data_IF_928300228072
#
_entry.id   IF_928300228072
#
_cell.length_a   1.000
_cell.length_b   1.000
_cell.length_c   1.000
_cell.angle_alpha   90.00
_cell.angle_beta   90.00
_cell.angle_gamma   90.00
#
_symmetry.space_group_name_H-M   'P 1'
#
loop_
_entity.id
_entity.type
_entity.pdbx_description
1 polymer ?
#
# COMPACT_ATOMS: atom_id res chain seq x y z
N UNK A 1 31.29 -8.81 13.84
CA UNK A 1 30.04 -8.34 14.90
C UNK A 1 30.15 -6.78 15.00
N UNK A 2 28.86 -6.42 15.25
CA UNK A 2 28.62 -4.82 15.77
C UNK A 2 29.18 -4.33 17.05
N UNK A 3 29.80 -2.80 16.45
CA UNK A 3 30.59 -2.29 18.01
C UNK A 3 29.50 -2.29 18.67
N UNK A 4 30.20 -1.73 20.00
CA UNK A 4 29.31 -1.27 20.85
C UNK A 4 28.62 0.34 20.63
N UNK A 5 29.23 0.88 19.97
CA UNK A 5 29.56 2.15 19.49
C UNK A 5 28.49 2.24 18.46
N UNK A 6 28.30 1.09 17.29
CA UNK A 6 27.20 0.85 16.30
C UNK A 6 25.68 0.31 16.92
N UNK A 7 26.01 0.02 18.46
CA UNK A 7 24.49 -0.52 19.03
C UNK A 7 23.91 0.53 19.85
N UNK A 8 24.74 1.54 20.04
CA UNK A 8 24.30 2.50 21.12
C UNK A 8 23.51 3.48 20.32
N UNK A 9 23.67 3.82 18.61
CA UNK A 9 23.53 4.51 18.12
C UNK A 9 22.15 3.97 17.33
N UNK A 10 22.24 2.25 16.96
CA UNK A 10 21.12 1.75 16.67
C UNK A 10 19.77 2.05 17.61
N UNK A 11 20.46 1.79 19.03
CA UNK A 11 19.43 2.08 20.27
C UNK A 11 19.17 3.33 20.63
N UNK A 12 19.73 4.17 20.02
CA UNK A 12 19.02 6.34 20.15
C UNK A 12 18.31 6.33 18.85
N UNK A 13 18.85 5.61 17.77
CA UNK A 13 17.36 5.90 16.43
C UNK A 13 15.88 5.10 16.78
N UNK A 14 16.03 3.80 17.67
CA UNK A 14 14.91 3.06 17.80
C UNK A 14 14.71 3.74 18.78
N UNK A 15 15.05 4.50 20.13
CA UNK A 15 14.17 5.47 21.04
C UNK A 15 13.69 6.48 20.41
N UNK A 16 14.39 7.09 19.46
CA UNK A 16 14.08 8.43 18.64
C UNK A 16 12.93 8.53 17.71
N UNK A 17 12.34 7.14 17.52
CA UNK A 17 11.35 6.64 16.59
C UNK A 17 10.31 6.82 17.30
N UNK A 18 10.73 5.64 18.80
CA UNK A 18 9.44 5.79 19.57
C UNK A 18 9.13 6.57 20.16
N UNK A 19 9.44 7.98 20.48
CA UNK A 19 9.44 9.29 21.10
C UNK A 19 8.47 9.80 19.98
N UNK A 20 8.98 9.56 18.66
CA UNK A 20 8.07 10.45 17.30
C UNK A 20 7.11 9.87 17.32
N UNK A 21 6.15 8.93 18.00
CA UNK A 21 5.22 8.22 17.70
C UNK A 21 4.84 7.15 16.55
N UNK A 22 5.99 6.83 15.92
CA UNK A 22 6.50 5.55 14.78
C UNK A 22 6.57 4.82 15.43
N UNK A 23 6.04 3.40 14.77
CA UNK A 23 6.48 2.12 14.99
C UNK A 23 7.80 2.00 14.62
N UNK A 24 9.04 1.68 16.16
CA UNK A 24 10.19 1.37 14.99
C UNK A 24 10.40 0.10 15.12
N UNK A 25 9.88 -1.17 14.81
CA UNK A 25 9.80 -2.17 14.89
C UNK A 25 9.51 -2.65 12.80
N UNK A 26 10.45 -2.88 12.60
CA UNK A 26 10.43 -3.59 11.24
C UNK A 26 8.99 -4.61 11.06
N UNK A 27 8.16 -3.96 10.01
CA UNK A 27 7.17 -5.02 10.02
C UNK A 27 7.37 -6.71 9.12
N UNK A 28 7.07 -7.45 10.44
CA UNK A 28 7.24 -8.81 9.59
C UNK A 28 6.75 -9.13 8.12
N UNK A 29 6.98 -10.55 7.48
CA UNK A 29 6.56 -10.57 6.17
C UNK A 29 4.89 -10.84 6.26
N UNK A 30 4.57 -11.54 7.26
CA UNK A 30 3.15 -11.76 8.15
C UNK A 30 2.01 -10.57 7.93
N UNK A 31 2.97 -9.77 8.59
CA UNK A 31 2.67 -7.90 8.89
C UNK A 31 1.95 -7.29 7.58
N UNK A 32 3.10 -7.55 6.57
CA UNK A 32 3.07 -6.68 5.10
C UNK A 32 2.35 -7.69 4.41
N UNK A 33 1.94 -8.86 4.31
CA UNK A 33 1.03 -9.80 3.93
C UNK A 33 -0.70 -9.59 4.01
N UNK A 34 -0.58 -9.12 5.31
CA UNK A 34 -2.17 -8.87 6.24
C UNK A 34 -2.37 -7.39 5.66
N UNK A 35 -1.94 -6.66 5.46
CA UNK A 35 -2.08 -5.45 4.97
C UNK A 35 -2.28 -5.54 3.45
N UNK A 36 -1.82 -6.13 2.58
CA UNK A 36 -1.91 -5.95 1.24
C UNK A 36 -3.49 -5.84 1.10
N UNK A 37 -4.15 -5.22 0.08
CA UNK A 37 -5.43 -5.45 -0.68
C UNK A 37 -5.16 -6.86 -1.14
N UNK A 38 -6.52 -7.90 -1.59
CA UNK A 38 -6.55 -8.76 -2.18
C UNK A 38 -7.03 -8.40 -3.56
N UNK A 39 -7.32 -7.49 -4.10
CA UNK A 39 -7.54 -7.12 -4.97
C UNK A 39 -6.30 -6.37 -5.92
N UNK A 40 -5.68 -6.77 -7.10
CA UNK A 40 -5.01 -5.62 -8.10
C UNK A 40 -5.46 -4.73 -8.15
N UNK A 41 -4.26 -3.64 -8.96
CA UNK A 41 -4.69 -2.39 -9.04
C UNK A 41 -5.52 -2.29 -11.03
N UNK A 42 -4.84 -3.46 -12.03
CA UNK A 42 -5.22 -3.69 -12.72
C UNK A 42 -6.49 -4.57 -13.28
N UNK A 43 -6.74 -5.36 -11.22
CA UNK A 43 -8.53 -5.83 -11.42
C UNK A 43 -9.26 -4.77 -11.45
N UNK A 44 -9.12 -3.56 -10.75
CA UNK A 44 -9.61 -2.41 -10.59
C UNK A 44 -10.00 -1.94 -11.64
N UNK A 45 -8.69 -2.05 -12.45
CA UNK A 45 -8.89 -0.42 -13.73
C UNK A 45 -9.78 -1.36 -14.97
N UNK A 46 -9.84 -2.71 -14.66
CA UNK A 46 -10.53 -3.54 -15.93
C UNK A 46 -11.93 -3.11 -15.50
N UNK A 47 -12.45 -3.60 -14.07
CA UNK A 47 -13.75 -2.90 -13.38
C UNK A 47 -14.19 -1.83 -14.05
N UNK A 48 -13.51 -0.62 -13.89
CA UNK A 48 -14.00 0.31 -13.60
C UNK A 48 -14.05 0.87 -15.32
N UNK A 49 -13.08 0.11 -16.23
CA UNK A 49 -13.13 0.38 -17.41
C UNK A 49 -14.45 0.06 -18.49
N UNK A 50 -14.96 -1.19 -17.32
CA UNK A 50 -15.94 -2.18 -18.43
C UNK A 50 -17.46 -1.51 -17.78
N UNK A 51 -17.01 -1.01 -16.23
CA UNK A 51 -18.17 0.24 -16.05
C UNK A 51 -18.37 1.27 -16.84
N UNK A 52 -17.31 2.34 -17.40
CA UNK A 52 -17.40 3.33 -17.66
C UNK A 52 -17.73 2.94 -19.01
N UNK A 53 -17.05 1.59 -20.14
CA UNK A 53 -17.11 1.61 -21.41
C UNK A 53 -18.74 1.40 -21.23
N UNK A 54 -19.30 0.61 -20.69
CA UNK A 54 -20.72 0.01 -20.89
C UNK A 54 -21.33 1.19 -20.77
N UNK A 55 -21.53 2.57 -19.73
CA UNK A 55 -21.95 3.71 -19.76
C UNK A 55 -21.41 4.20 -20.87
N UNK A 56 -20.54 4.64 -21.61
CA UNK A 56 -20.52 5.25 -22.53
C UNK A 56 -21.28 4.64 -24.03
N UNK A 57 -20.76 3.10 -24.21
CA UNK A 57 -21.64 2.55 -24.89
C UNK A 57 -23.33 2.82 -25.21
N UNK A 58 -23.64 2.58 -23.74
CA UNK A 58 -25.01 3.20 -24.10
C UNK A 58 -25.75 4.33 -24.31
N UNK A 59 -24.75 5.50 -23.37
CA UNK A 59 -25.17 6.78 -24.11
C UNK A 59 -24.87 6.98 -25.74
N UNK A 60 -23.89 6.21 -26.40
CA UNK A 60 -23.80 6.21 -27.48
C UNK A 60 -24.97 5.53 -28.53
N UNK A 61 -25.23 4.40 -27.84
CA UNK A 61 -26.87 3.96 -28.30
C UNK A 61 -27.79 4.56 -28.55
N UNK A 62 -28.17 5.36 -27.60
CA UNK A 62 -29.49 6.01 -26.84
C UNK A 62 -29.06 7.64 -27.81
N UNK A 63 -28.15 8.15 -28.08
CA UNK A 63 -28.03 9.31 -28.87
C UNK A 63 -27.72 8.91 -30.27
N UNK A 64 -27.54 7.94 -30.93
CA UNK A 64 -27.09 8.04 -32.33
C UNK A 64 -27.71 6.79 -33.11
N UNK A 65 -28.03 5.90 -32.04
CA UNK A 65 -28.57 4.29 -32.90
C UNK A 65 -30.18 4.30 -32.55
#
# INVERSE_FOLDING_TARGET
>A
MPTEFELRKRNSQFAEKARAGKNPIKPSRQDKLSKRSPVSIWALGIILFVVLGGVIFELLRLFFL
#
